data_IF_081997218419
#
_entry.id   IF_081997218419
#
_cell.length_a   1.000
_cell.length_b   1.000
_cell.length_c   1.000
_cell.angle_alpha   90.00
_cell.angle_beta   90.00
_cell.angle_gamma   90.00
#
_symmetry.space_group_name_H-M   'P 1'
#
loop_
_entity.id
_entity.type
_entity.pdbx_description
1 polymer ?
#
# COMPACT_ATOMS: atom_id res chain seq x y z
N UNK A 1 12.84 1.68 13.42
CA UNK A 1 11.08 2.05 13.96
C UNK A 1 11.17 3.16 12.84
N UNK A 2 9.86 2.67 12.21
CA UNK A 2 9.48 3.54 11.16
C UNK A 2 8.56 4.40 11.69
N UNK A 3 8.50 5.99 11.01
CA UNK A 3 8.10 6.81 11.25
C UNK A 3 7.21 7.34 10.53
N UNK A 4 5.85 7.73 10.68
CA UNK A 4 5.01 8.88 9.00
C UNK A 4 4.37 9.76 10.15
N UNK A 5 4.40 11.23 9.46
CA UNK A 5 3.63 11.97 9.74
C UNK A 5 3.03 12.73 8.71
N UNK A 6 1.90 13.70 8.79
CA UNK A 6 1.24 14.69 7.84
C UNK A 6 1.55 15.69 8.47
N UNK A 7 1.77 16.87 7.59
CA UNK A 7 1.62 18.41 8.02
C UNK A 7 0.76 19.62 6.85
N UNK A 8 -0.03 19.98 7.65
CA UNK A 8 -0.70 20.75 6.63
C UNK A 8 -0.50 22.60 7.50
N UNK A 9 -0.08 23.19 6.15
CA UNK A 9 0.23 24.40 6.84
C UNK A 9 -0.90 25.20 5.15
N UNK A 10 -0.11 25.90 4.86
CA UNK A 10 -0.51 26.76 3.36
C UNK A 10 -0.44 25.68 2.09
N UNK A 11 0.48 24.93 2.26
CA UNK A 11 0.59 23.36 1.86
C UNK A 11 0.77 22.22 2.74
N UNK A 12 0.41 21.18 1.89
CA UNK A 12 0.28 20.14 2.83
C UNK A 12 1.41 19.09 2.18
N UNK A 13 2.11 17.94 3.51
CA UNK A 13 3.38 17.05 3.35
C UNK A 13 2.81 15.94 4.04
N UNK A 14 3.42 15.10 3.29
CA UNK A 14 3.08 13.55 3.62
C UNK A 14 4.78 13.14 3.68
N UNK A 15 5.36 12.56 4.99
CA UNK A 15 6.68 12.04 4.96
C UNK A 15 6.61 10.84 5.42
N UNK A 16 7.51 10.02 5.51
CA UNK A 16 7.91 9.00 6.31
C UNK A 16 9.80 8.66 6.47
N UNK A 17 9.94 7.96 7.44
CA UNK A 17 11.08 7.58 7.15
C UNK A 17 11.53 5.91 7.39
N UNK A 18 12.16 5.25 6.30
CA UNK A 18 12.26 4.12 6.15
C UNK A 18 13.64 3.86 7.12
N UNK A 19 13.35 2.63 8.46
CA UNK A 19 14.27 2.54 9.08
C UNK A 19 14.55 1.46 8.97
N UNK A 20 15.61 0.65 7.92
CA UNK A 20 15.92 -0.46 7.72
C UNK A 20 17.47 -0.88 8.45
N UNK A 21 17.90 -1.72 8.92
CA UNK A 21 19.79 -2.21 9.22
C UNK A 21 20.22 -2.06 7.84
N UNK A 22 19.47 -2.24 7.14
CA UNK A 22 20.21 -2.83 5.21
C UNK A 22 18.90 -2.51 4.36
N UNK A 23 19.90 -2.05 3.29
CA UNK A 23 19.10 -2.05 1.77
C UNK A 23 18.69 -3.32 1.56
N UNK A 24 17.84 -3.20 0.87
CA UNK A 24 16.99 -4.43 -0.13
C UNK A 24 17.40 -3.90 -1.91
N UNK A 25 17.94 -3.17 -1.57
CA UNK A 25 18.37 -2.55 -3.02
C UNK A 25 16.95 -1.37 -3.53
N UNK A 26 16.51 -0.74 -2.36
CA UNK A 26 15.22 0.36 -2.88
C UNK A 26 15.85 1.36 -3.68
N UNK A 27 14.74 1.79 -4.67
CA UNK A 27 14.57 2.96 -5.55
C UNK A 27 13.49 3.69 -5.57
N UNK A 28 13.83 4.93 -6.35
CA UNK A 28 12.77 5.76 -6.78
C UNK A 28 12.26 5.14 -7.94
N UNK A 29 11.11 4.32 -7.90
CA UNK A 29 9.81 3.99 -9.17
C UNK A 29 8.91 4.31 -9.56
N UNK A 30 8.67 4.62 -10.76
CA UNK A 30 7.62 5.25 -11.18
C UNK A 30 6.90 3.96 -12.46
N UNK A 31 5.47 3.75 -12.01
CA UNK A 31 4.60 2.74 -12.48
C UNK A 31 3.94 4.11 -13.83
N UNK A 32 4.02 3.96 -14.91
CA UNK A 32 3.13 4.47 -15.26
C UNK A 32 1.38 4.19 -15.64
N UNK A 33 0.84 5.37 -15.94
CA UNK A 33 -0.98 4.54 -16.28
C UNK A 33 -0.87 3.72 -16.83
N UNK A 34 -0.11 2.84 -17.75
CA UNK A 34 -0.35 2.14 -18.40
C UNK A 34 0.63 0.43 -18.50
N UNK A 35 1.13 0.76 -17.02
CA UNK A 35 1.84 -0.26 -16.87
C UNK A 35 0.99 -1.71 -16.26
N UNK A 36 1.14 -2.44 -16.15
CA UNK A 36 -0.05 -3.82 -16.11
C UNK A 36 0.55 -4.55 -14.60
N UNK A 37 -0.71 -4.17 -13.68
CA UNK A 37 -0.74 -4.60 -12.68
C UNK A 37 -0.85 -6.02 -12.77
N UNK A 38 -0.72 -7.39 -12.18
CA UNK A 38 -0.76 -8.52 -12.23
C UNK A 38 -1.20 -9.00 -11.00
N UNK A 39 -2.55 -8.72 -10.27
CA UNK A 39 -2.66 -8.83 -9.21
C UNK A 39 -2.86 -10.41 -8.59
N UNK A 40 -2.26 -11.40 -7.61
CA UNK A 40 -2.27 -12.78 -7.13
C UNK A 40 -3.75 -13.18 -7.42
N UNK A 41 -5.21 -12.31 -6.82
CA UNK A 41 -6.35 -12.82 -6.58
C UNK A 41 -7.06 -12.21 -7.50
N UNK A 42 -6.65 -11.21 -8.50
CA UNK A 42 -7.64 -10.48 -8.72
C UNK A 42 -7.45 -10.12 -10.50
N UNK A 43 -8.57 -9.39 -10.93
CA UNK A 43 -8.29 -8.91 -12.13
C UNK A 43 -7.01 -8.31 -12.76
N UNK A 44 -6.19 -8.45 -13.62
CA UNK A 44 -5.00 -7.52 -14.18
C UNK A 44 -5.57 -6.29 -14.21
N UNK A 45 -5.04 -4.88 -13.82
CA UNK A 45 -5.30 -3.67 -14.48
C UNK A 45 -4.43 -2.88 -15.31
N UNK A 46 -4.71 -2.85 -16.40
CA UNK A 46 -4.39 -1.84 -17.27
C UNK A 46 -4.46 -0.45 -17.58
N UNK A 47 -4.74 0.15 -16.92
CA UNK A 47 -4.91 1.45 -16.78
C UNK A 47 -5.46 1.81 -15.52
N UNK A 48 -4.87 2.88 -15.16
CA UNK A 48 -4.99 3.49 -13.72
C UNK A 48 -3.60 4.51 -13.53
N UNK A 49 -4.18 5.54 -12.03
CA UNK A 49 -3.14 6.31 -11.90
C UNK A 49 -1.68 6.30 -11.97
N UNK A 50 -0.90 7.13 -12.14
CA UNK A 50 0.35 7.23 -12.78
C UNK A 50 0.88 6.99 -11.00
N UNK A 51 1.96 6.05 -10.17
CA UNK A 51 2.53 6.36 -8.93
C UNK A 51 3.77 6.32 -9.04
N UNK A 52 3.91 7.04 -8.21
CA UNK A 52 5.83 6.82 -7.70
C UNK A 52 6.24 7.29 -6.75
N UNK A 53 7.20 5.89 -6.15
CA UNK A 53 7.45 5.73 -4.80
C UNK A 53 8.86 5.02 -4.42
N UNK A 54 9.28 4.87 -3.23
CA UNK A 54 10.00 4.06 -2.79
C UNK A 54 9.61 2.93 -3.15
N UNK A 55 10.59 1.31 -3.70
CA UNK A 55 10.19 0.38 -4.04
C UNK A 55 11.30 -0.64 -3.83
N UNK A 56 11.17 -1.76 -3.64
CA UNK A 56 11.99 -2.88 -3.85
C UNK A 56 11.40 -3.68 -5.58
N UNK A 57 12.48 -3.45 -6.58
CA UNK A 57 12.19 -3.81 -7.65
C UNK A 57 12.20 -5.35 -8.09
N UNK A 58 11.18 -6.53 -7.80
CA UNK A 58 11.34 -7.84 -7.92
C UNK A 58 10.46 -8.17 -9.54
N UNK A 59 11.50 -8.83 -9.90
CA UNK A 59 10.78 -9.36 -11.42
C UNK A 59 9.89 -8.31 -11.90
N UNK A 60 10.59 -7.24 -12.08
CA UNK A 60 9.56 -5.98 -13.14
C UNK A 60 8.62 -5.56 -11.93
N UNK A 61 8.17 -6.30 -10.96
CA UNK A 61 7.22 -5.61 -9.85
C UNK A 61 7.37 -4.98 -8.59
N UNK A 62 6.75 -4.02 -9.05
CA UNK A 62 7.07 -2.99 -7.69
C UNK A 62 6.70 -2.85 -6.46
N UNK A 63 7.62 -3.89 -5.07
CA UNK A 63 7.21 -3.31 -4.20
C UNK A 63 7.17 -2.52 -3.19
N UNK A 64 6.40 -1.96 -3.19
CA UNK A 64 6.37 -0.13 -2.60
C UNK A 64 6.18 -0.56 -1.02
N UNK A 65 7.16 0.32 -0.98
CA UNK A 65 7.45 0.66 0.92
C UNK A 65 6.46 2.07 1.05
N UNK A 66 6.45 2.96 0.11
CA UNK A 66 5.49 4.20 0.05
C UNK A 66 5.55 4.86 -1.53
N UNK A 67 4.37 5.48 -1.62
CA UNK A 67 4.80 5.94 -2.63
C UNK A 67 3.32 6.77 -2.61
N UNK A 68 3.07 7.59 -4.27
CA UNK A 68 2.02 8.70 -4.19
C UNK A 68 1.65 8.51 -5.38
N UNK A 69 0.37 8.87 -5.86
CA UNK A 69 0.16 8.50 -7.14
C UNK A 69 -0.06 10.50 -7.72
N UNK A 70 -0.58 10.81 -9.03
CA UNK A 70 -0.63 11.56 -9.90
C UNK A 70 -1.62 11.98 -9.42
N UNK A 71 -2.80 11.98 -8.63
CA UNK A 71 -3.88 12.82 -7.83
C UNK A 71 -3.57 12.94 -6.56
N UNK A 72 -2.38 12.74 -5.88
CA UNK A 72 -2.13 13.45 -4.81
C UNK A 72 -2.12 12.52 -3.50
N UNK A 73 -2.98 11.54 -3.87
CA UNK A 73 -3.15 10.90 -2.83
C UNK A 73 -1.90 9.03 -2.50
N UNK A 74 -1.34 9.83 -0.83
CA UNK A 74 -0.08 9.10 -0.38
C UNK A 74 -0.52 7.97 0.48
N UNK A 75 0.34 6.94 0.40
CA UNK A 75 0.35 5.65 0.79
C UNK A 75 1.80 5.25 1.62
N UNK A 76 2.11 4.94 2.91
CA UNK A 76 3.24 4.16 3.40
C UNK A 76 2.98 2.83 4.32
N UNK A 77 4.02 2.06 4.13
CA UNK A 77 3.28 0.93 5.17
C UNK A 77 4.67 1.11 6.05
N UNK A 78 4.08 0.55 7.30
CA UNK A 78 5.01 0.89 8.88
C UNK A 78 5.04 -0.53 9.53
N UNK A 79 6.11 -1.46 10.01
CA UNK A 79 6.18 -2.32 10.73
C UNK A 79 5.05 -2.26 11.80
N UNK A 80 4.57 -3.56 11.88
CA UNK A 80 3.82 -3.97 12.91
C UNK A 80 3.34 -4.81 13.53
N UNK A 81 4.77 -5.20 13.67
CA UNK A 81 5.00 -7.05 14.10
C UNK A 81 4.34 -6.97 15.44
N UNK A 82 4.38 -8.17 15.39
CA UNK A 82 2.83 -8.90 16.06
C UNK A 82 1.28 -9.07 16.59
N UNK A 83 1.22 -7.89 15.19
CA UNK A 83 -0.06 -6.94 15.68
C UNK A 83 -1.19 -7.90 14.07
N UNK A 84 -0.13 -7.80 13.15
CA UNK A 84 -0.33 -7.73 11.52
C UNK A 84 -1.08 -9.04 11.92
N UNK A 85 -2.67 -9.32 11.10
CA UNK A 85 -2.91 -10.32 10.63
C UNK A 85 -3.50 -10.45 9.15
N UNK A 86 -3.33 -11.34 8.54
CA UNK A 86 -4.22 -11.23 7.36
C UNK A 86 -4.80 -12.49 7.38
N UNK A 87 -5.61 -12.75 6.34
CA UNK A 87 -6.82 -13.90 6.20
C UNK A 87 -6.40 -14.59 5.26
N UNK A 88 -7.58 -15.54 5.01
CA UNK A 88 -7.51 -16.64 4.16
C UNK A 88 -8.18 -15.54 3.16
N UNK A 89 -8.19 -16.28 1.59
CA UNK A 89 -8.86 -16.33 0.25
C UNK A 89 -10.15 -16.47 0.75
N UNK A 90 -11.36 -15.19 0.76
CA UNK A 90 -12.69 -15.24 0.92
C UNK A 90 -13.39 -14.92 -0.42
N UNK A 91 -14.31 -15.79 -1.12
CA UNK A 91 -15.64 -15.51 -1.94
C UNK A 91 -16.50 -14.47 -1.94
N UNK A 92 -16.10 -13.33 -3.03
CA UNK A 92 -17.24 -12.33 -3.16
C UNK A 92 -16.99 -10.95 -2.06
N UNK A 93 -15.19 -11.13 -2.06
CA UNK A 93 -14.11 -10.09 -1.66
C UNK A 93 -12.87 -9.35 -2.53
N UNK A 94 -12.86 -8.61 -2.71
CA UNK A 94 -11.12 -8.05 -3.39
C UNK A 94 -9.97 -8.67 -2.33
N UNK A 95 -9.83 -9.49 -2.78
CA UNK A 95 -8.71 -10.21 -1.76
C UNK A 95 -7.94 -9.91 -2.52
N UNK A 96 -6.84 -9.15 -1.71
CA UNK A 96 -5.59 -8.43 -1.89
C UNK A 96 -4.28 -8.91 -1.30
N UNK A 97 -3.13 -9.03 -1.85
CA UNK A 97 -2.14 -9.92 -1.34
C UNK A 97 -1.71 -8.01 -0.77
N UNK A 98 -1.28 -8.59 0.81
CA UNK A 98 -0.35 -7.23 1.54
C UNK A 98 0.71 -6.56 1.15
N UNK A 99 1.61 -7.25 -0.16
CA UNK A 99 2.46 -6.23 -0.71
C UNK A 99 2.01 -5.86 -2.22
N UNK A 100 0.92 -6.19 -2.17
CA UNK A 100 -0.16 -4.96 -3.68
C UNK A 100 -1.14 -4.41 -2.92
N UNK A 101 -0.65 -4.18 -1.63
CA UNK A 101 -1.68 -2.97 -0.95
C UNK A 101 -1.46 -1.91 -1.19
N UNK A 102 -0.41 -0.90 -1.49
CA UNK A 102 -0.30 -0.12 -1.96
C UNK A 102 -0.48 0.40 -3.41
N UNK A 103 -0.10 -0.17 -4.00
CA UNK A 103 -0.48 -0.24 -5.72
C UNK A 103 -1.99 -0.43 -5.84
N UNK A 104 -2.13 -1.32 -5.28
CA UNK A 104 -4.38 -2.00 -5.31
C UNK A 104 -4.67 -0.20 -4.91
N UNK A 105 -4.52 0.50 -3.52
CA UNK A 105 -5.37 1.45 -3.18
C UNK A 105 -4.75 3.04 -4.11
N UNK A 106 -3.70 2.98 -4.74
CA UNK A 106 -3.38 4.03 -4.98
C UNK A 106 -3.46 4.24 -6.57
N UNK A 107 -3.76 2.74 -7.10
CA UNK A 107 -4.10 3.07 -8.51
C UNK A 107 -5.32 3.20 -9.12
N UNK A 108 -6.38 3.06 -8.04
CA UNK A 108 -7.59 3.30 -7.84
C UNK A 108 -8.22 4.12 -7.37
N UNK A 109 -7.83 5.11 -6.25
CA UNK A 109 -7.90 5.96 -5.86
C UNK A 109 -7.58 7.42 -5.79
N UNK A 110 -8.69 8.34 -6.05
CA UNK A 110 -7.43 10.01 -5.73
C UNK A 110 -7.97 10.96 -4.52
N UNK A 111 -8.33 9.94 -3.67
CA UNK A 111 -8.80 10.62 -2.51
C UNK A 111 -9.09 9.75 -1.03
N UNK A 112 -8.51 10.10 -0.26
CA UNK A 112 -8.70 9.33 1.39
C UNK A 112 -10.30 8.97 1.45
N UNK A 113 -11.26 9.64 0.92
CA UNK A 113 -12.61 9.07 1.28
C UNK A 113 -13.10 8.03 -0.16
N UNK A 114 -12.37 7.84 -1.27
CA UNK A 114 -12.45 6.93 -2.40
C UNK A 114 -11.69 5.70 -1.52
N UNK A 115 -10.46 5.98 -0.87
CA UNK A 115 -10.06 4.86 -0.53
C UNK A 115 -10.75 4.32 0.82
N UNK A 116 -11.17 5.34 1.74
CA UNK A 116 -12.44 4.70 2.89
C UNK A 116 -13.71 3.90 2.00
N UNK A 117 -13.86 3.74 0.91
CA UNK A 117 -14.75 3.58 0.24
C UNK A 117 -14.37 1.80 -0.76
N UNK A 118 -13.07 2.11 -0.73
CA UNK A 118 -12.98 0.59 -1.30
C UNK A 118 -12.65 -0.48 -0.06
N UNK A 119 -11.61 0.44 0.92
CA UNK A 119 -11.41 -0.75 1.86
C UNK A 119 -13.01 -1.01 2.95
N UNK A 120 -13.95 -1.19 2.71
CA UNK A 120 -15.01 -1.83 3.09
C UNK A 120 -15.64 -2.91 2.11
N UNK A 121 -14.63 -3.12 0.92
CA UNK A 121 -14.64 -4.42 0.49
C UNK A 121 -13.83 -5.59 0.28
N UNK A 122 -12.69 -4.62 0.62
CA UNK A 122 -10.72 -5.64 0.38
C UNK A 122 -11.31 -6.69 1.84
N UNK A 123 -10.57 -7.73 1.61
CA UNK A 123 -9.64 -8.55 2.42
C UNK A 123 -8.56 -8.64 2.22
N UNK A 124 -7.61 -8.20 2.98
CA UNK A 124 -6.13 -8.43 2.98
C UNK A 124 -5.84 -10.03 3.30
N UNK A 125 -4.99 -10.42 2.27
CA UNK A 125 -4.72 -11.92 2.42
C UNK A 125 -3.35 -12.14 2.79
N UNK A 126 -3.68 -13.24 3.38
CA UNK A 126 -1.84 -14.24 3.53
C UNK A 126 -1.28 -14.77 2.40
N UNK A 127 -0.53 -13.85 1.40
CA UNK A 127 -0.22 -14.65 0.20
C UNK A 127 1.43 -13.90 0.26
N UNK A 128 2.12 -14.45 0.07
CA UNK A 128 3.54 -14.01 -0.21
C UNK A 128 3.60 -13.60 -1.65
N UNK A 129 4.70 -12.34 -1.69
CA UNK A 129 5.31 -12.26 -3.17
C UNK A 129 5.72 -13.72 -3.63
N UNK A 130 6.89 -14.39 -2.96
CA UNK A 130 7.64 -15.61 -2.91
C UNK A 130 7.91 -15.94 -1.57
N UNK A 131 8.41 -17.49 -2.06
CA UNK A 131 9.02 -17.76 -0.94
C UNK A 131 10.12 -16.95 0.32
N UNK A 132 10.85 -16.73 -0.84
CA UNK A 132 12.44 -15.20 -0.28
C UNK A 132 11.34 -14.30 0.53
N UNK A 133 10.51 -13.53 -0.20
CA UNK A 133 9.78 -12.25 0.31
C UNK A 133 8.24 -12.74 1.09
N UNK A 134 8.57 -13.23 2.28
CA UNK A 134 7.30 -13.43 3.29
C UNK A 134 6.23 -12.14 2.90
N UNK A 135 4.89 -12.45 3.82
CA UNK A 135 4.03 -11.21 4.16
C UNK A 135 4.65 -10.42 5.40
N UNK A 136 4.86 -9.03 4.67
CA UNK A 136 5.34 -8.22 6.16
C UNK A 136 5.01 -8.25 7.01
N UNK A 137 4.89 -8.07 8.28
CA UNK A 137 3.65 -7.55 9.11
C UNK A 137 4.13 -5.97 9.31
N UNK A 138 2.59 -5.39 8.19
CA UNK A 138 2.68 -3.80 8.11
C UNK A 138 1.26 -3.51 8.41
N UNK A 139 1.18 -1.62 9.36
CA UNK A 139 -0.20 -1.43 9.15
C UNK A 139 0.56 0.06 7.93
N UNK A 140 -0.79 0.22 7.57
CA UNK A 140 -0.61 1.82 6.31
C UNK A 140 -1.02 3.17 7.39
N UNK A 141 -0.72 4.46 6.44
CA UNK A 141 -1.27 5.91 6.68
C UNK A 141 -1.55 5.63 5.12
N UNK A 142 -2.75 6.25 4.74
CA UNK A 142 -3.03 6.82 3.72
C UNK A 142 -3.48 8.50 3.99
N UNK A 143 -3.11 8.99 3.13
CA UNK A 143 -3.69 10.99 3.47
C UNK A 143 -3.66 11.47 1.60
N UNK A 144 -4.13 12.44 2.20
CA UNK A 144 -4.26 13.36 1.04
C UNK A 144 -4.40 14.59 1.67
N UNK A 145 -4.70 16.12 0.72
CA UNK A 145 -4.30 17.21 1.28
C UNK A 145 -5.26 17.81 2.08
N UNK A 146 -6.41 16.70 2.68
CA UNK A 146 -7.77 16.70 3.63
C UNK A 146 -7.87 16.02 4.30
N UNK A 147 -7.43 14.71 4.54
CA UNK A 147 -7.38 14.15 5.70
C UNK A 147 -6.49 13.16 5.22
N UNK A 148 -6.21 12.17 6.31
CA UNK A 148 -5.33 11.20 6.72
C UNK A 148 -5.97 9.94 8.02
N UNK A 149 -5.78 8.91 7.59
CA UNK A 149 -5.97 7.97 8.11
C UNK A 149 -4.85 6.11 8.27
N UNK A 150 -5.19 5.77 9.64
CA UNK A 150 -4.00 4.83 9.61
C UNK A 150 -4.99 3.38 9.16
N UNK A 151 -4.64 2.43 8.34
CA UNK A 151 -5.09 0.75 8.12
C UNK A 151 -4.53 -0.16 9.01
N UNK A 152 -5.08 -0.71 9.92
CA UNK A 152 -4.10 -1.94 10.82
C UNK A 152 -5.21 -3.14 10.63
N UNK A 153 -4.71 -4.08 10.09
CA UNK A 153 -5.31 -5.32 9.78
C UNK A 153 -5.01 -6.22 10.81
N UNK A 154 -5.90 -6.81 11.98
CA UNK A 154 -5.86 -7.02 13.29
C UNK A 154 -6.54 -8.36 13.07
N UNK A 155 -6.09 -9.34 14.66
CA UNK A 155 -7.14 -10.94 14.30
C UNK A 155 -8.75 -10.19 14.57
N UNK A 156 -9.13 -9.06 14.98
CA UNK A 156 -10.59 -8.90 15.08
C UNK A 156 -11.37 -8.04 13.88
N UNK A 157 -10.27 -7.86 12.84
CA UNK A 157 -10.64 -7.54 11.40
C UNK A 157 -9.50 -6.01 11.47
N UNK A 158 -9.75 -5.01 10.45
CA UNK A 158 -9.52 -3.79 9.04
C UNK A 158 -9.70 -3.08 10.30
N UNK A 159 -9.55 -1.97 10.96
CA UNK A 159 -9.34 -1.01 11.23
C UNK A 159 -9.21 0.02 10.49
N UNK A 160 -9.88 1.57 10.45
CA UNK A 160 -9.74 1.88 9.57
C UNK A 160 -9.90 3.54 10.48
#
# INVERSE_FOLDING_TARGET
>A
MCTAATYKTKDFYFGRTLDYEFSYGDEITITPRNYIFEFRHMEKLSSHYAIIGMAHVAGDYPLYYDAVNEKGLGMAGLNFVGNAVYNEVENGKENVAQFEFIPWILSKCATVQEAKDLLKKINLVKTPFSEMLPCAQLHWIIADKEESITVESMADGLHV
#
